data_IF_455123709419
#
_entry.id   IF_455123709419
#
_cell.length_a   1.000
_cell.length_b   1.000
_cell.length_c   1.000
_cell.angle_alpha   90.00
_cell.angle_beta   90.00
_cell.angle_gamma   90.00
#
_symmetry.space_group_name_H-M   'P 1'
#
loop_
_entity.id
_entity.type
_entity.pdbx_description
1 polymer ?
#
# COMPACT_ATOMS: atom_id res chain seq x y z
N UNK A 1 1.01 -5.19 -2.77
CA UNK A 1 -0.51 -4.00 -3.18
C UNK A 1 -0.97 -2.98 -2.57
N UNK A 2 -1.56 -2.04 -3.62
CA UNK A 2 -3.25 -1.61 -3.03
C UNK A 2 -4.00 -2.04 -2.65
N UNK A 3 -4.91 -2.26 -1.93
CA UNK A 3 -6.67 -2.57 -2.06
C UNK A 3 -7.54 -1.17 -2.20
N UNK A 4 -8.52 -0.64 -2.79
CA UNK A 4 -9.63 0.03 -2.23
C UNK A 4 -10.37 -0.48 -1.69
N UNK A 5 -11.45 -0.32 -0.95
CA UNK A 5 -12.48 -1.10 0.38
C UNK A 5 -13.26 0.25 0.15
N UNK A 6 -14.25 -0.02 0.79
CA UNK A 6 -15.51 0.26 0.76
C UNK A 6 -16.76 -0.38 2.35
N UNK A 7 -17.50 -0.24 2.45
CA UNK A 7 -18.15 -0.66 4.13
C UNK A 7 -19.54 -1.91 3.14
N UNK A 8 -19.10 -2.91 4.18
CA UNK A 8 -19.77 -3.60 3.63
C UNK A 8 -21.39 -4.08 3.12
N UNK A 9 -22.12 -2.95 3.48
CA UNK A 9 -23.52 -2.38 3.80
C UNK A 9 -23.58 -1.44 2.94
N UNK A 10 -22.77 -1.18 1.93
CA UNK A 10 -22.76 -0.30 0.67
C UNK A 10 -23.69 -0.69 -0.38
N UNK A 11 -23.93 0.04 -1.42
CA UNK A 11 -24.89 -0.69 -3.20
C UNK A 11 -23.02 -0.65 -3.69
N UNK A 12 -21.88 -0.20 -3.08
CA UNK A 12 -21.09 -0.21 -4.38
C UNK A 12 -20.22 -1.25 -4.33
N UNK A 13 -20.29 -2.46 -5.18
CA UNK A 13 -19.83 -3.67 -5.06
C UNK A 13 -18.41 -3.32 -6.22
N UNK A 14 -18.25 -2.61 -7.08
CA UNK A 14 -17.21 -2.59 -8.13
C UNK A 14 -16.13 -0.98 -8.23
N UNK A 15 -15.34 -1.64 -8.77
CA UNK A 15 -14.83 0.29 -9.04
C UNK A 15 -15.72 1.26 -10.21
N UNK A 16 -16.59 0.75 -10.77
CA UNK A 16 -17.56 1.64 -11.15
C UNK A 16 -18.36 2.36 -10.70
N UNK A 17 -18.69 1.51 -9.90
CA UNK A 17 -20.02 2.11 -9.33
C UNK A 17 -19.24 3.06 -8.30
N UNK A 18 -17.90 3.10 -8.30
CA UNK A 18 -17.62 4.41 -7.49
C UNK A 18 -17.92 6.06 -8.07
N UNK A 19 -18.25 5.88 -9.16
CA UNK A 19 -18.49 7.50 -9.66
C UNK A 19 -19.36 8.11 -9.09
N UNK A 20 -18.95 9.44 -8.92
CA UNK A 20 -20.17 10.23 -8.38
C UNK A 20 -19.50 10.44 -6.35
N UNK A 21 -18.65 9.00 -6.02
CA UNK A 21 -18.85 9.19 -4.65
C UNK A 21 -17.17 9.44 -4.34
N UNK A 22 -17.07 9.09 -2.85
CA UNK A 22 -16.16 10.10 -2.42
C UNK A 22 -15.05 8.83 -2.16
N UNK A 23 -13.45 9.33 -2.17
CA UNK A 23 -12.40 8.33 -1.95
C UNK A 23 -11.32 8.90 -1.00
N UNK A 24 -11.18 8.23 0.30
CA UNK A 24 -9.70 8.47 1.15
C UNK A 24 -8.90 7.82 0.38
N UNK A 25 -7.51 8.49 0.60
CA UNK A 25 -6.12 8.26 0.39
C UNK A 25 -5.66 7.74 1.33
N UNK A 26 -4.38 7.48 1.98
CA UNK A 26 -3.89 7.34 3.20
C UNK A 26 -3.01 8.71 3.30
N UNK A 27 -2.16 8.42 2.89
CA UNK A 27 -1.04 9.89 2.90
C UNK A 27 -0.21 10.02 1.46
N UNK A 28 -0.43 11.26 1.38
CA UNK A 28 0.51 12.06 0.23
C UNK A 28 1.61 11.52 -0.16
N UNK A 29 2.60 11.39 0.85
CA UNK A 29 3.82 10.19 0.58
C UNK A 29 4.02 8.74 0.29
N UNK A 30 2.31 8.33 0.54
CA UNK A 30 2.15 7.02 0.68
C UNK A 30 2.35 6.37 -0.98
N UNK A 31 3.37 5.65 -1.03
CA UNK A 31 3.23 4.78 -2.72
C UNK A 31 1.95 3.72 -3.05
N UNK A 32 1.70 3.38 -1.82
CA UNK A 32 0.90 2.06 -1.82
C UNK A 32 -0.82 2.39 -1.43
N UNK A 33 -0.63 4.03 -0.68
CA UNK A 33 -2.07 4.39 -0.04
C UNK A 33 -2.66 5.63 -0.63
N UNK A 34 -1.62 6.36 -2.14
CA UNK A 34 -1.51 7.41 -2.73
C UNK A 34 -1.10 7.15 -4.45
N UNK A 35 0.17 7.30 -4.35
CA UNK A 35 1.03 7.64 -5.56
C UNK A 35 0.46 6.33 -6.98
N UNK A 36 0.96 5.05 -6.68
CA UNK A 36 0.19 3.63 -7.22
C UNK A 36 -1.33 4.17 -7.51
N UNK A 37 -1.72 3.72 -6.13
CA UNK A 37 -3.68 3.85 -6.93
C UNK A 37 -4.21 4.69 -7.72
N UNK A 38 -3.59 5.97 -7.45
CA UNK A 38 -4.14 7.03 -8.63
C UNK A 38 -3.62 6.90 -9.55
N UNK A 39 -2.20 6.67 -10.02
CA UNK A 39 -1.33 6.35 -11.44
C UNK A 39 -2.31 5.32 -12.19
N UNK A 40 -2.91 4.38 -11.43
CA UNK A 40 -3.15 3.17 -12.02
C UNK A 40 -4.89 3.31 -12.48
N UNK A 41 -5.88 3.68 -11.92
CA UNK A 41 -6.79 4.78 -11.59
C UNK A 41 -6.67 5.42 -12.78
N UNK A 42 -5.75 6.49 -13.31
CA UNK A 42 -5.71 7.44 -14.22
C UNK A 42 -5.17 6.45 -15.60
N UNK A 43 -4.43 5.71 -15.44
CA UNK A 43 -4.01 4.69 -16.60
C UNK A 43 -4.97 3.40 -17.20
N UNK A 44 -6.22 3.44 -16.43
CA UNK A 44 -7.87 2.99 -16.60
C UNK A 44 -8.55 3.89 -17.07
N UNK A 45 -7.73 5.32 -17.01
CA UNK A 45 -9.06 5.75 -18.26
C UNK A 45 -9.80 6.93 -16.92
N UNK A 46 -9.45 6.35 -16.04
CA UNK A 46 -10.11 7.57 -14.86
C UNK A 46 -10.04 8.58 -14.31
N UNK A 47 -10.37 9.61 -14.91
CA UNK A 47 -10.14 11.09 -14.29
C UNK A 47 -10.33 11.34 -13.02
N UNK A 48 -9.35 11.12 -11.96
CA UNK A 48 -9.66 11.20 -10.83
C UNK A 48 -10.20 12.35 -10.06
N UNK A 49 -10.24 13.87 -10.46
CA UNK A 49 -10.39 14.57 -10.21
C UNK A 49 -11.87 15.30 -10.55
N UNK A 50 -12.51 14.34 -11.73
CA UNK A 50 -14.08 14.49 -11.86
C UNK A 50 -14.62 13.34 -11.67
N UNK A 51 -14.07 11.92 -11.59
CA UNK A 51 -14.21 10.21 -11.29
C UNK A 51 -15.45 10.54 -10.24
N UNK A 52 -14.49 10.71 -8.77
CA UNK A 52 -15.05 10.93 -8.15
C UNK A 52 -15.65 12.56 -7.29
N UNK A 53 -16.41 12.27 -6.19
CA UNK A 53 -17.13 13.53 -5.81
C UNK A 53 -16.39 14.31 -5.26
N UNK A 54 -15.07 13.77 -4.10
CA UNK A 54 -14.60 14.11 -3.64
C UNK A 54 -13.28 13.14 -3.45
N UNK A 55 -11.94 13.95 -3.25
CA UNK A 55 -10.71 13.31 -2.90
C UNK A 55 -10.02 13.65 -1.83
N UNK A 56 -9.51 12.96 -0.86
CA UNK A 56 -9.26 13.42 0.10
C UNK A 56 -8.16 12.47 0.94
N UNK A 57 -7.33 12.98 2.58
CA UNK A 57 -6.40 12.04 3.17
C UNK A 57 -6.71 11.40 4.27
N UNK A 58 -7.25 10.64 4.95
CA UNK A 58 -6.98 10.14 5.63
C UNK A 58 -6.32 10.61 7.13
N UNK A 59 -5.07 11.08 6.71
CA UNK A 59 -4.31 11.18 7.64
C UNK A 59 -3.32 9.73 8.19
N UNK A 60 -3.27 8.60 7.33
CA UNK A 60 -2.65 7.17 7.60
C UNK A 60 -3.77 5.94 6.74
N UNK A 61 -3.08 5.06 6.70
CA UNK A 61 -3.25 4.29 6.43
C UNK A 61 -4.63 3.22 7.23
N UNK A 62 -4.51 3.26 8.62
CA UNK A 62 -5.51 2.96 9.78
C UNK A 62 -6.80 4.17 9.75
N UNK A 63 -6.35 5.47 9.77
CA UNK A 63 -7.55 6.59 10.12
C UNK A 63 -8.15 6.19 8.50
N UNK A 64 -7.58 5.90 7.70
CA UNK A 64 -8.31 6.31 6.45
C UNK A 64 -9.50 4.82 6.00
N UNK A 65 -8.68 3.86 6.85
CA UNK A 65 -10.29 2.94 7.19
C UNK A 65 -11.33 3.34 8.40
N UNK A 66 -10.70 3.83 9.22
CA UNK A 66 -11.79 4.34 10.51
C UNK A 66 -12.43 5.50 10.10
N UNK A 67 -12.22 6.33 8.51
CA UNK A 67 -12.70 7.36 8.11
C UNK A 67 -13.71 6.54 6.85
N UNK A 68 -13.71 5.64 6.44
CA UNK A 68 -14.70 4.68 5.41
C UNK A 68 -15.82 4.28 6.44
N UNK A 69 -15.17 3.78 7.82
CA UNK A 69 -16.24 2.89 8.83
C UNK A 69 -17.22 3.90 9.52
N UNK A 70 -16.40 5.29 9.77
CA UNK A 70 -17.46 6.23 10.21
C UNK A 70 -17.93 6.89 9.08
N UNK A 71 -18.53 6.47 7.85
CA UNK A 71 -18.97 7.07 6.81
C UNK A 71 -18.41 8.69 6.22
N UNK A 72 -17.38 8.74 6.73
CA UNK A 72 -16.79 10.04 5.89
C UNK A 72 -16.06 10.38 4.61
N UNK A 73 -15.99 8.93 4.31
CA UNK A 73 -15.66 8.82 3.02
C UNK A 73 -16.72 7.31 2.59
N UNK A 74 -17.00 7.37 0.83
CA UNK A 74 -17.54 6.30 0.68
C UNK A 74 -16.68 4.94 0.62
N UNK A 75 -15.18 5.42 -0.19
CA UNK A 75 -14.16 4.21 -0.30
C UNK A 75 -13.04 4.97 0.32
N UNK A 76 -11.62 3.77 1.02
CA UNK A 76 -10.60 4.09 0.88
C UNK A 76 -9.71 3.28 0.35
N UNK A 77 -8.26 3.52 0.22
CA UNK A 77 -7.27 2.77 -0.15
C UNK A 77 -5.94 2.71 1.03
N UNK A 78 -5.66 1.50 1.06
CA UNK A 78 -4.64 1.17 1.67
C UNK A 78 -3.56 -0.18 1.29
N UNK A 79 -2.52 -0.46 2.04
CA UNK A 79 -1.84 -1.19 1.64
C UNK A 79 -2.12 -2.55 2.35
N UNK A 80 -1.86 -4.10 1.15
CA UNK A 80 -2.00 -5.20 1.72
C UNK A 80 -1.40 -6.00 0.87
N UNK A 81 -0.93 -7.61 1.16
CA UNK A 81 -0.16 -7.95 0.64
C UNK A 81 -0.40 -8.54 -0.60
N UNK A 82 -1.49 -8.92 -1.22
CA UNK A 82 -2.30 -9.35 -1.89
C UNK A 82 -2.34 -11.37 -2.39
N UNK A 83 -1.72 -11.68 -0.87
CA UNK A 83 -1.49 -12.55 -0.90
C UNK A 83 -2.91 -13.07 -0.19
N UNK A 84 -3.65 -14.54 0.24
CA UNK A 84 -4.34 -15.08 0.82
C UNK A 84 -5.91 -14.64 1.14
N UNK A 85 -6.77 -14.53 1.97
CA UNK A 85 -7.92 -14.59 1.53
C UNK A 85 -8.03 -12.64 2.04
N UNK A 86 -8.84 -12.08 0.59
CA UNK A 86 -9.25 -11.03 0.80
C UNK A 86 -10.31 -10.16 1.89
N UNK A 87 -10.98 -11.42 2.38
CA UNK A 87 -12.21 -11.58 2.89
C UNK A 87 -11.50 -11.27 4.76
N UNK A 88 -10.16 -12.27 4.59
CA UNK A 88 -9.31 -12.53 5.90
C UNK A 88 -8.41 -11.32 6.38
N UNK A 89 -8.40 -10.13 5.43
CA UNK A 89 -7.66 -9.23 5.39
C UNK A 89 -6.25 -9.51 5.06
N UNK A 90 -6.07 -10.31 4.23
CA UNK A 90 -4.49 -11.12 3.14
C UNK A 90 -4.12 -11.83 4.31
N UNK A 91 -2.27 -11.99 3.92
CA UNK A 91 -1.78 -12.22 4.88
C UNK A 91 -1.11 -11.43 5.92
N UNK A 92 -1.13 -10.37 5.05
CA UNK A 92 0.00 -9.04 5.66
C UNK A 92 -0.98 -7.47 5.10
N UNK A 93 -0.51 -6.72 5.90
CA UNK A 93 -1.13 -5.44 5.78
C UNK A 93 -1.41 -4.56 6.24
N UNK A 94 -2.11 -3.29 6.37
CA UNK A 94 -2.93 -2.59 7.23
C UNK A 94 -3.87 -2.80 8.02
N UNK A 95 -4.84 -4.01 6.77
CA UNK A 95 -5.75 -4.59 6.90
C UNK A 95 -6.00 -5.52 7.96
N UNK A 96 -5.02 -6.64 7.84
CA UNK A 96 -4.38 -7.78 8.62
C UNK A 96 -4.07 -7.29 9.79
N UNK A 97 -3.20 -6.34 10.13
CA UNK A 97 -2.43 -5.72 11.07
C UNK A 97 -4.05 -5.37 11.92
N UNK A 98 -4.76 -4.34 11.68
CA UNK A 98 -6.10 -3.58 12.15
C UNK A 98 -6.88 -5.67 12.80
N UNK A 99 -7.27 -6.33 12.07
CA UNK A 99 -7.63 -7.31 12.29
C UNK A 99 -6.88 -8.17 13.66
N UNK A 100 -5.55 -8.33 13.74
CA UNK A 100 -4.79 -8.70 14.39
C UNK A 100 -4.81 -7.86 15.89
N UNK A 101 -5.27 -6.47 15.43
CA UNK A 101 -5.42 -5.85 16.90
C UNK A 101 -6.54 -5.64 17.52
N UNK A 102 -7.69 -6.29 16.70
CA UNK A 102 -8.82 -6.12 17.23
C UNK A 102 -9.85 -4.84 16.98
N UNK A 103 -9.07 -4.12 15.74
CA UNK A 103 -9.68 -2.82 15.75
C UNK A 103 -10.66 -2.61 14.11
N UNK A 104 -10.63 -3.78 13.12
CA UNK A 104 -11.40 -4.49 12.46
C UNK A 104 -11.71 -5.39 12.08
N UNK A 105 -13.25 -5.70 11.75
CA UNK A 105 -13.56 -7.06 11.22
C UNK A 105 -13.87 -6.96 9.94
N UNK A 106 -13.53 -7.73 9.13
CA UNK A 106 -13.71 -8.20 7.37
C UNK A 106 -14.57 -8.12 7.01
N UNK A 107 -15.76 -8.25 7.97
CA UNK A 107 -17.19 -8.65 7.39
C UNK A 107 -17.85 -7.04 7.47
N UNK A 108 -17.24 -5.78 7.97
CA UNK A 108 -17.55 -4.44 7.67
C UNK A 108 -16.74 -4.02 6.50
N UNK A 109 -16.11 -4.79 6.04
CA UNK A 109 -15.65 -4.20 4.32
C UNK A 109 -15.79 -4.83 3.40
N UNK A 110 -15.71 -4.12 2.32
CA UNK A 110 -15.80 -4.93 1.12
C UNK A 110 -14.62 -4.87 -0.04
N UNK A 111 -13.61 -5.34 -0.67
CA UNK A 111 -12.79 -4.89 -1.33
C UNK A 111 -13.42 -4.67 -2.74
N UNK A 112 -13.07 -4.02 -3.28
CA UNK A 112 -13.46 -3.61 -4.80
C UNK A 112 -12.40 -3.71 -5.61
N UNK A 113 -11.21 -3.30 -5.45
CA UNK A 113 -10.21 -3.77 -6.38
C UNK A 113 -8.73 -3.48 -5.74
N UNK A 114 -8.21 -3.81 -6.51
CA UNK A 114 -6.42 -4.16 -5.95
C UNK A 114 -5.51 -4.00 -7.08
N UNK A 115 -4.60 -3.20 -6.76
CA UNK A 115 -3.20 -2.55 -7.95
C UNK A 115 -2.14 -3.81 -8.04
N UNK A 116 -1.90 -3.84 -9.41
CA UNK A 116 -0.39 -4.12 -9.99
C UNK A 116 0.60 -4.03 -8.37
N UNK A 117 1.35 -5.19 -8.36
CA UNK A 117 2.22 -5.87 -7.39
C UNK A 117 3.36 -4.22 -7.33
N UNK A 118 3.65 -3.64 -6.02
CA UNK A 118 4.24 -2.65 -5.72
C UNK A 118 5.22 -3.02 -5.11
N UNK A 119 7.13 -2.99 -5.16
CA UNK A 119 7.65 -2.86 -4.86
C UNK A 119 7.81 -2.30 -3.11
N UNK A 120 8.35 -3.53 -2.26
CA UNK A 120 8.31 -2.65 -0.89
C UNK A 120 9.55 -1.84 -0.96
N UNK A 121 9.47 -0.89 0.02
CA UNK A 121 10.30 0.25 0.47
C UNK A 121 11.82 -0.54 0.57
N UNK A 122 12.69 0.14 -0.03
CA UNK A 122 14.16 -0.46 -0.23
C UNK A 122 14.97 -0.32 1.20
N UNK A 123 15.91 -1.22 1.81
CA UNK A 123 16.52 -1.05 2.87
C UNK A 123 18.10 -0.17 2.17
N UNK A 124 18.61 1.23 2.34
CA UNK A 124 19.69 1.63 2.19
C UNK A 124 20.21 2.22 3.53
N UNK A 125 21.76 2.11 2.66
CA UNK A 125 22.88 2.66 3.29
C UNK A 125 23.36 3.44 2.71
N UNK A 126 24.16 4.46 3.61
CA UNK A 126 24.50 5.85 3.34
C UNK A 126 26.11 5.22 2.18
N UNK A 127 26.05 6.59 1.25
CA UNK A 127 27.04 5.85 -0.18
C UNK A 127 27.97 6.00 0.30
N UNK A 128 28.87 7.03 1.51
CA UNK A 128 29.95 6.68 1.99
C UNK A 128 30.45 5.83 2.96
N UNK A 129 29.57 5.01 3.21
CA UNK A 129 30.50 3.76 3.82
C UNK A 129 31.06 2.70 3.20
N UNK A 130 32.27 2.56 4.01
CA UNK A 130 33.42 1.46 3.46
C UNK A 130 32.36 -0.07 3.06
N UNK A 131 32.93 0.22 1.41
CA UNK A 131 32.35 -1.10 0.53
C UNK A 131 32.48 -2.51 1.74
N UNK A 132 33.26 -2.52 2.39
CA UNK A 132 33.28 -3.88 3.11
C UNK A 132 32.03 -3.77 4.41
N UNK A 133 32.19 -2.67 4.97
CA UNK A 133 30.91 -2.59 5.53
C UNK A 133 29.34 -3.05 5.13
N UNK A 134 29.38 -2.15 3.93
CA UNK A 134 27.63 -2.73 3.21
C UNK A 134 28.59 -4.13 2.54
N UNK A 135 28.83 -4.59 2.39
CA UNK A 135 29.38 -6.15 2.25
C UNK A 135 28.81 -6.91 3.47
N UNK A 136 29.41 -6.45 4.79
CA UNK A 136 28.54 -7.21 5.51
C UNK A 136 27.37 -6.81 6.20
N UNK A 137 27.32 -5.84 5.85
CA UNK A 137 25.51 -5.72 6.00
C UNK A 137 24.63 -6.20 5.10
N UNK A 138 24.78 -6.28 3.66
CA UNK A 138 24.22 -6.83 2.86
C UNK A 138 24.06 -8.52 2.98
N UNK A 139 25.23 -9.03 3.41
CA UNK A 139 25.05 -10.44 3.49
C UNK A 139 24.62 -10.59 4.51
N UNK A 140 24.74 -9.84 5.62
CA UNK A 140 23.70 -10.10 7.12
C UNK A 140 22.41 -10.30 6.70
N UNK A 141 22.17 -9.07 5.38
CA UNK A 141 20.62 -9.35 5.50
C UNK A 141 19.75 -9.94 4.43
N UNK A 142 20.78 -10.32 3.62
CA UNK A 142 20.34 -11.75 2.61
C UNK A 142 19.85 -12.91 3.19
N UNK A 143 20.94 -13.48 4.32
CA UNK A 143 20.57 -14.67 4.86
C UNK A 143 19.86 -14.54 6.14
N UNK A 144 19.28 -13.79 6.58
CA UNK A 144 18.61 -12.89 7.72
C UNK A 144 17.91 -14.40 7.95
N UNK A 145 16.76 -14.59 6.57
CA UNK A 145 15.73 -15.67 6.92
C UNK A 145 16.16 -17.13 7.10
N UNK A 146 17.43 -17.23 7.21
CA UNK A 146 17.79 -18.20 7.19
C UNK A 146 18.82 -18.59 8.65
N UNK A 147 19.46 -17.15 9.21
CA UNK A 147 20.25 -17.44 10.33
C UNK A 147 18.92 -17.02 11.60
N UNK A 148 17.99 -15.91 11.39
CA UNK A 148 17.60 -15.50 12.73
C UNK A 148 16.22 -15.34 11.96
N UNK A 149 14.88 -16.32 11.81
CA UNK A 149 13.91 -15.98 10.86
C UNK A 149 12.66 -15.27 12.08
N UNK A 150 13.27 -15.06 13.24
CA UNK A 150 12.15 -14.24 14.08
C UNK A 150 12.53 -12.65 13.92
N UNK A 151 14.20 -12.29 13.91
CA UNK A 151 14.37 -11.00 13.67
C UNK A 151 13.58 -10.95 12.09
N UNK A 152 13.79 -11.69 11.38
CA UNK A 152 13.70 -11.74 9.79
C UNK A 152 11.73 -11.20 9.74
N UNK A 153 11.28 -12.06 10.29
CA UNK A 153 9.70 -11.58 10.48
C UNK A 153 9.59 -9.79 10.99
N UNK A 154 9.99 -10.00 12.26
CA UNK A 154 9.71 -8.36 12.66
C UNK A 154 10.46 -7.37 11.85
N UNK A 155 12.11 -7.54 11.19
CA UNK A 155 12.36 -6.57 10.05
C UNK A 155 11.46 -6.25 8.62
N UNK A 156 11.06 -7.35 8.38
CA UNK A 156 9.89 -7.71 6.57
C UNK A 156 8.84 -7.32 7.52
N UNK A 157 8.34 -7.19 8.76
CA UNK A 157 7.17 -7.26 8.65
C UNK A 157 6.05 -8.34 8.29
N UNK A 158 6.64 -9.54 8.43
CA UNK A 158 5.85 -10.96 8.18
C UNK A 158 6.65 -12.00 7.23
N UNK A 159 6.42 -12.70 6.69
CA UNK A 159 6.65 -14.20 6.38
C UNK A 159 6.83 -13.73 5.18
N UNK A 160 8.40 -14.60 4.40
CA UNK A 160 8.51 -14.43 2.78
C UNK A 160 9.88 -15.47 2.06
N UNK A 161 10.56 -14.94 1.25
CA UNK A 161 11.22 -15.64 1.03
C UNK A 161 13.12 -15.09 1.30
N UNK A 162 12.77 -13.96 1.70
CA UNK A 162 14.33 -12.94 2.04
C UNK A 162 14.21 -11.93 1.74
N UNK A 163 15.65 -11.26 1.89
CA UNK A 163 15.95 -9.90 1.13
C UNK A 163 16.89 -10.21 0.18
N UNK A 164 16.54 -9.94 -1.14
CA UNK A 164 17.23 -9.54 -2.09
C UNK A 164 17.72 -8.04 -2.69
N UNK A 165 18.93 -8.48 -3.61
CA UNK A 165 19.78 -7.36 -4.05
C UNK A 165 18.90 -6.79 -4.71
N UNK A 166 18.34 -4.97 -5.11
CA UNK A 166 18.06 -4.58 -6.05
C UNK A 166 18.83 -3.09 -6.37
N UNK A 167 18.91 -3.21 -7.40
CA UNK A 167 19.27 -1.31 -7.92
C UNK A 167 17.75 -0.29 -8.16
N UNK A 168 18.66 0.75 -9.11
CA UNK A 168 17.37 1.73 -8.83
C UNK A 168 16.33 1.51 -10.00
N UNK A 169 16.89 0.40 -11.14
CA UNK A 169 15.93 0.29 -12.08
C UNK A 169 14.52 -0.20 -11.71
N UNK A 170 14.86 -1.20 -10.28
CA UNK A 170 13.92 -1.99 -9.76
C UNK A 170 12.31 -0.69 -9.65
N UNK A 171 12.77 -0.03 -8.95
CA UNK A 171 11.85 1.64 -8.76
C UNK A 171 11.97 2.73 -9.48
N UNK A 172 11.95 2.09 -10.73
CA UNK A 172 11.89 3.50 -11.98
C UNK A 172 10.73 3.97 -12.21
N UNK A 173 9.63 2.83 -12.15
CA UNK A 173 8.26 3.16 -12.36
C UNK A 173 7.74 3.79 -10.98
N UNK A 174 8.14 3.85 -9.66
CA UNK A 174 7.67 4.54 -8.89
C UNK A 174 8.52 6.04 -8.78
N UNK A 175 9.65 5.81 -9.48
CA UNK A 175 10.31 7.24 -9.26
C UNK A 175 9.69 8.18 -10.40
N UNK A 176 9.21 7.50 -11.80
CA UNK A 176 8.57 8.18 -12.65
C UNK A 176 7.16 8.95 -11.95
N UNK A 177 6.43 8.11 -11.69
CA UNK A 177 5.32 8.81 -11.08
C UNK A 177 5.06 9.23 -10.32
N UNK A 178 5.90 9.39 -9.28
CA UNK A 178 6.17 10.78 -8.06
C UNK A 178 6.87 12.00 -9.28
N UNK A 179 7.50 11.81 -10.04
CA UNK A 179 7.97 12.88 -11.00
C UNK A 179 6.64 13.47 -11.50
N UNK A 180 6.47 12.78 -12.55
CA UNK A 180 4.43 13.40 -13.14
C UNK A 180 3.98 14.16 -12.17
N UNK A 181 3.60 13.31 -10.72
CA UNK A 181 2.71 14.30 -9.68
C UNK A 181 3.57 15.40 -9.52
N UNK A 182 4.40 15.31 -8.95
CA UNK A 182 5.51 16.95 -9.05
C UNK A 182 5.33 17.90 -9.90
N UNK A 183 5.06 17.43 -11.23
CA UNK A 183 4.72 17.84 -12.29
C UNK A 183 3.60 18.88 -12.27
N UNK A 184 2.91 17.69 -12.54
CA UNK A 184 1.25 18.07 -12.67
C UNK A 184 0.71 19.26 -11.63
N UNK A 185 1.53 19.43 -10.45
CA UNK A 185 1.31 20.31 -8.83
C UNK A 185 1.70 21.78 -9.07
N UNK A 186 2.26 21.89 -9.88
CA UNK A 186 2.82 23.26 -10.64
C UNK A 186 1.96 24.22 -11.62
#
# INVERSE_FOLDING_TARGET
NAAMYVRADSDIESLEDMEGHSLAFADPNSASGYLVPRFQLQQAGLDIDTYFSRTGFGGGHEQAVIAVLDEQYDAGVTWVSGQGDPAEGYTRGNLRRMVDNGLLDMSDLRIIWTSNLIPNGPWVVRKALPQEAKDIWSGWMENLHETDYECYKQVSQGEGPGFGRVDHSFFENIVAMRQRELEGSR
#
